data_IF_845239338719
#
_entry.id   IF_845239338719
#
_cell.length_a   1.000
_cell.length_b   1.000
_cell.length_c   1.000
_cell.angle_alpha   90.00
_cell.angle_beta   90.00
_cell.angle_gamma   90.00
#
_symmetry.space_group_name_H-M   'P 1'
#
loop_
_entity.id
_entity.type
_entity.pdbx_description
1 polymer ?
#
# COMPACT_ATOMS: atom_id res chain seq x y z
N UNK A 1 14.39 -8.88 -23.57
CA UNK A 1 15.45 -7.33 -23.05
C UNK A 1 15.42 -7.61 -21.58
N UNK A 2 16.67 -7.78 -20.94
CA UNK A 2 16.56 -7.58 -19.48
C UNK A 2 16.77 -6.28 -18.99
N UNK A 3 16.04 -5.78 -18.25
CA UNK A 3 16.31 -4.43 -17.56
C UNK A 3 18.03 -4.61 -16.86
N UNK A 4 18.75 -3.45 -17.58
CA UNK A 4 20.03 -3.32 -16.61
C UNK A 4 19.74 -2.82 -15.35
N UNK A 5 20.80 -3.52 -14.87
CA UNK A 5 20.87 -3.33 -13.22
C UNK A 5 20.61 -2.32 -12.28
N UNK A 6 20.88 -1.24 -13.32
CA UNK A 6 20.76 -0.21 -12.71
C UNK A 6 19.99 0.91 -12.83
N UNK A 7 18.69 0.64 -13.31
CA UNK A 7 17.39 0.65 -13.44
C UNK A 7 16.72 0.39 -12.37
N UNK A 8 16.81 -0.37 -11.44
CA UNK A 8 15.99 -0.62 -10.00
C UNK A 8 15.79 0.60 -9.31
N UNK A 9 14.47 1.20 -9.26
CA UNK A 9 14.35 2.20 -8.41
C UNK A 9 14.44 1.75 -6.92
N UNK A 10 15.50 2.78 -5.84
CA UNK A 10 15.48 2.49 -4.62
C UNK A 10 14.67 2.27 -4.21
N UNK A 11 14.27 0.80 -3.07
CA UNK A 11 13.42 0.46 -2.54
C UNK A 11 12.56 1.59 -1.66
N UNK A 12 11.29 2.00 -1.17
CA UNK A 12 10.83 3.02 -0.59
C UNK A 12 9.73 2.03 0.38
N UNK A 13 9.70 2.69 1.79
CA UNK A 13 8.67 1.79 2.67
C UNK A 13 7.08 2.43 2.47
N UNK A 14 6.33 1.65 2.45
CA UNK A 14 4.87 2.08 2.77
C UNK A 14 4.54 1.22 4.41
N UNK A 15 3.89 2.88 5.31
CA UNK A 15 3.99 2.10 6.49
C UNK A 15 2.11 1.78 6.32
N UNK A 16 2.08 0.61 7.08
CA UNK A 16 0.78 0.62 7.84
C UNK A 16 0.61 0.45 9.18
N UNK A 17 -0.06 1.59 10.13
CA UNK A 17 -0.52 1.74 11.06
C UNK A 17 -2.29 2.41 11.33
N UNK A 18 -2.56 1.98 12.90
CA UNK A 18 -3.76 2.90 13.28
C UNK A 18 -3.23 4.23 13.29
N UNK A 19 -4.37 5.28 13.10
CA UNK A 19 -3.92 6.60 12.93
C UNK A 19 -3.41 7.02 14.55
N UNK A 20 -4.00 6.74 15.85
CA UNK A 20 -3.85 6.60 17.25
C UNK A 20 -2.05 6.84 17.47
N UNK A 21 -1.25 5.75 16.52
CA UNK A 21 -0.20 5.43 16.41
C UNK A 21 0.82 6.32 15.51
N UNK A 22 -0.03 7.15 14.72
CA UNK A 22 1.22 8.13 13.81
C UNK A 22 0.88 9.63 14.76
N UNK A 23 0.47 10.13 15.67
CA UNK A 23 0.92 11.16 16.16
C UNK A 23 2.34 10.64 17.16
N UNK A 24 2.54 9.64 17.30
CA UNK A 24 4.22 9.26 18.39
C UNK A 24 4.87 9.54 16.89
N UNK A 25 4.70 9.64 15.59
CA UNK A 25 5.82 9.62 14.23
C UNK A 25 6.11 11.05 14.51
N UNK A 26 7.22 11.67 15.31
CA UNK A 26 7.83 13.03 15.70
C UNK A 26 8.81 12.89 14.37
N UNK A 27 9.54 12.19 13.79
CA UNK A 27 10.75 12.08 12.63
C UNK A 27 11.03 10.41 12.03
N UNK A 28 11.92 10.27 11.20
CA UNK A 28 12.03 9.06 10.40
C UNK A 28 11.09 8.58 9.64
N UNK A 29 10.61 10.09 9.08
CA UNK A 29 9.84 9.93 7.96
C UNK A 29 10.39 9.48 6.62
N UNK A 30 11.57 9.72 6.53
CA UNK A 30 12.89 9.82 5.56
C UNK A 30 12.53 8.05 4.97
N UNK A 31 12.66 7.87 3.60
CA UNK A 31 12.19 6.60 2.77
C UNK A 31 10.96 6.43 2.32
N UNK A 32 10.23 6.85 3.31
CA UNK A 32 8.49 6.30 3.05
C UNK A 32 8.13 6.61 2.01
N UNK A 33 7.47 5.78 0.98
CA UNK A 33 6.70 6.29 0.19
C UNK A 33 5.19 6.58 -0.14
N UNK A 34 4.47 6.02 1.20
CA UNK A 34 2.97 5.97 1.77
C UNK A 34 2.91 5.91 3.00
N UNK A 35 1.99 5.99 4.21
CA UNK A 35 1.18 5.45 4.99
C UNK A 35 -0.15 5.47 4.66
N UNK A 36 -0.40 4.02 5.33
CA UNK A 36 -1.61 3.21 4.94
C UNK A 36 -2.50 3.37 6.56
N UNK A 37 -3.28 4.27 6.51
CA UNK A 37 -4.37 4.13 7.64
C UNK A 37 -4.86 2.98 8.24
N UNK A 38 -5.23 2.11 8.80
CA UNK A 38 -5.49 0.91 8.86
C UNK A 38 -7.10 0.22 9.91
N UNK A 39 -6.85 1.14 10.65
CA UNK A 39 -8.26 1.04 12.02
C UNK A 39 -9.59 1.94 11.31
N UNK A 40 -9.87 2.33 9.64
CA UNK A 40 -11.12 2.78 9.67
C UNK A 40 -11.11 3.85 10.43
N UNK A 41 -10.27 4.69 10.59
CA UNK A 41 -10.56 6.11 10.47
C UNK A 41 -10.64 7.09 9.70
N UNK A 42 -11.88 7.79 10.36
CA UNK A 42 -12.59 8.59 8.75
C UNK A 42 -11.70 10.17 8.73
N UNK A 43 -10.91 10.42 9.23
CA UNK A 43 -10.13 11.53 9.86
C UNK A 43 -8.80 11.06 10.68
N UNK A 44 -7.62 11.88 9.88
CA UNK A 44 -6.63 12.33 11.22
C UNK A 44 -6.88 13.75 11.99
N UNK A 45 -6.26 13.47 13.11
CA UNK A 45 -5.84 15.16 14.05
C UNK A 45 -5.05 16.10 13.37
N UNK A 46 -5.72 17.26 13.00
CA UNK A 46 -4.84 18.05 11.70
C UNK A 46 -3.59 18.19 12.22
N UNK A 47 -3.08 18.01 13.67
CA UNK A 47 -1.58 18.55 13.43
C UNK A 47 -0.82 17.07 13.16
N UNK A 48 -1.22 16.11 13.09
CA UNK A 48 -0.68 14.67 12.62
C UNK A 48 -0.83 14.97 11.12
N UNK A 49 -2.30 15.42 10.72
CA UNK A 49 -2.08 15.27 9.16
C UNK A 49 -1.35 16.46 8.40
N UNK A 50 -1.16 17.54 9.01
CA UNK A 50 -0.03 19.14 8.92
C UNK A 50 1.42 18.43 8.82
N UNK A 51 1.80 17.49 9.77
CA UNK A 51 3.26 17.09 9.74
C UNK A 51 3.25 16.22 8.52
N UNK A 52 2.57 15.47 8.25
CA UNK A 52 2.97 14.01 7.17
C UNK A 52 2.55 15.05 5.86
N UNK A 53 1.72 15.99 5.32
CA UNK A 53 1.35 16.52 4.35
C UNK A 53 2.75 17.39 4.15
N UNK A 54 3.56 18.15 5.20
CA UNK A 54 4.93 19.02 5.24
C UNK A 54 5.90 17.99 4.81
N UNK A 55 6.02 16.79 5.25
CA UNK A 55 6.75 15.61 5.22
C UNK A 55 6.27 15.11 3.64
N UNK A 56 5.61 15.75 2.82
CA UNK A 56 5.19 14.99 1.32
C UNK A 56 4.79 13.88 1.05
N UNK A 57 3.99 13.29 3.09
CA UNK A 57 3.90 11.36 2.20
C UNK A 57 2.63 11.58 1.89
N UNK A 58 2.18 10.92 1.16
CA UNK A 58 0.14 10.45 0.59
C UNK A 58 0.15 9.44 1.99
N UNK A 59 -1.47 9.76 2.40
CA UNK A 59 -1.77 9.26 3.90
C UNK A 59 -3.05 8.87 2.79
N UNK A 60 -3.33 7.25 2.89
CA UNK A 60 -4.19 6.23 2.34
C UNK A 60 -4.58 5.63 3.20
N UNK A 61 -6.68 5.51 3.45
CA UNK A 61 -7.26 4.91 3.96
C UNK A 61 -7.22 3.34 3.42
N UNK A 62 -7.17 2.94 4.52
CA UNK A 62 -7.44 1.03 4.04
C UNK A 62 -8.92 0.94 4.02
N UNK A 63 -9.48 0.29 2.78
CA UNK A 63 -11.12 -0.14 2.75
C UNK A 63 -11.04 -1.68 1.90
N UNK A 64 -12.30 -1.93 2.32
CA UNK A 64 -12.19 -3.35 0.96
C UNK A 64 -12.92 -3.07 -0.02
N UNK A 65 -13.83 -2.25 0.53
CA UNK A 65 -15.02 -1.68 -0.60
C UNK A 65 -14.42 -0.52 -1.24
N UNK A 66 -15.09 0.15 -2.53
CA UNK A 66 -14.57 1.01 -2.55
C UNK A 66 -15.49 2.47 -2.48
N UNK A 67 -14.82 3.79 -2.08
CA UNK A 67 -15.61 4.66 -1.54
C UNK A 67 -14.84 5.90 -1.80
N UNK A 68 -15.33 7.35 -1.20
CA UNK A 68 -14.17 8.20 -1.40
C UNK A 68 -13.17 8.58 -0.70
N UNK A 69 -12.08 9.00 -1.27
CA UNK A 69 -10.57 9.13 -0.24
C UNK A 69 -11.01 10.62 0.95
N UNK A 70 -12.17 10.82 1.52
CA UNK A 70 -12.66 11.62 2.09
C UNK A 70 -11.36 12.26 3.62
N UNK A 71 -10.91 13.23 3.41
CA UNK A 71 -9.25 13.52 4.10
C UNK A 71 -8.33 12.67 3.57
N UNK A 72 -8.29 12.31 2.78
CA UNK A 72 -6.75 11.15 2.53
C UNK A 72 -6.38 11.52 1.23
N UNK A 73 -5.04 11.19 1.05
CA UNK A 73 -4.89 11.47 -0.58
C UNK A 73 -4.86 10.60 -1.32
N UNK A 74 -5.65 9.08 -0.90
CA UNK A 74 -5.89 8.12 -1.50
C UNK A 74 -6.31 7.04 -0.72
N UNK A 75 -6.36 5.70 -1.51
CA UNK A 75 -7.37 4.56 -0.76
C UNK A 75 -5.96 3.79 -0.92
N UNK A 76 -5.96 2.54 -0.55
CA UNK A 76 -5.43 1.10 -0.25
C UNK A 76 -6.82 0.27 -0.22
N UNK A 77 -6.85 -0.35 -1.11
CA UNK A 77 -8.03 -1.60 -1.30
C UNK A 77 -7.85 -2.49 -0.85
N UNK A 78 -8.45 -3.51 -0.37
CA UNK A 78 -8.19 -4.75 0.17
C UNK A 78 -9.27 -5.20 -0.31
N UNK A 79 -9.79 -5.24 -1.28
CA UNK A 79 -10.80 -6.00 -2.34
C UNK A 79 -10.50 -6.66 -3.30
N UNK A 80 -11.53 -6.87 -4.16
CA UNK A 80 -11.44 -7.40 -5.19
C UNK A 80 -11.01 -6.36 -6.80
N UNK A 81 -10.91 -6.80 -7.89
CA UNK A 81 -10.25 -5.89 -9.10
C UNK A 81 -11.25 -5.24 -9.55
N UNK A 82 -12.81 -5.34 -9.04
CA UNK A 82 -14.08 -4.66 -8.90
C UNK A 82 -13.85 -3.26 -8.81
N UNK A 83 -13.90 -3.69 -6.79
CA UNK A 83 -13.59 -3.04 -6.07
C UNK A 83 -12.50 -0.94 -6.60
N UNK A 84 -11.18 -2.23 -7.04
CA UNK A 84 -10.32 -1.34 -7.78
C UNK A 84 -10.50 -0.27 -8.38
N UNK A 85 -11.80 -0.79 -9.81
CA UNK A 85 -11.89 -0.15 -10.52
C UNK A 85 -12.83 1.20 -10.39
N UNK A 86 -13.80 0.85 -9.28
CA UNK A 86 -14.92 1.67 -8.82
C UNK A 86 -13.93 2.81 -7.83
N UNK A 87 -12.92 2.30 -6.92
CA UNK A 87 -12.09 3.10 -6.50
C UNK A 87 -11.44 4.60 -7.35
N UNK A 88 -10.99 3.64 -8.39
CA UNK A 88 -10.24 4.58 -9.38
C UNK A 88 -11.08 5.47 -9.90
N UNK A 89 -12.22 5.15 -10.14
CA UNK A 89 -13.36 6.26 -10.93
C UNK A 89 -13.74 7.20 -9.70
N UNK A 90 -13.66 6.68 -8.53
CA UNK A 90 -14.40 7.79 -7.38
C UNK A 90 -12.81 8.86 -7.33
N UNK A 91 -12.17 8.35 -6.98
CA UNK A 91 -10.34 9.07 -7.08
C UNK A 91 -10.46 9.84 -7.83
N UNK A 92 -10.16 11.44 -7.39
CA UNK A 92 -9.78 12.31 -7.91
C UNK A 92 -8.45 12.23 -8.65
N UNK A 93 -8.02 12.84 -9.93
CA UNK A 93 -6.66 12.82 -10.52
C UNK A 93 -5.87 12.79 -9.49
N UNK A 94 -4.40 11.74 -10.07
CA UNK A 94 -3.66 11.97 -9.06
C UNK A 94 -3.62 11.35 -7.60
N UNK A 95 -4.70 11.12 -7.33
CA UNK A 95 -5.03 10.49 -5.76
C UNK A 95 -4.53 9.25 -5.96
N UNK A 96 -3.97 8.39 -4.90
CA UNK A 96 -2.98 7.68 -4.70
C UNK A 96 -4.00 6.42 -4.92
N UNK A 97 -3.65 5.24 -5.63
CA UNK A 97 -4.62 3.79 -4.95
C UNK A 97 -3.68 2.89 -5.04
N UNK A 98 -3.45 1.95 -3.89
CA UNK A 98 -2.84 0.47 -3.59
C UNK A 98 -4.21 -0.26 -4.06
N UNK A 99 -3.30 -1.53 -4.08
CA UNK A 99 -3.95 -2.75 -4.44
C UNK A 99 -3.46 -3.34 -3.35
N UNK A 100 -3.97 -4.42 -2.35
CA UNK A 100 -3.97 -5.59 -1.06
C UNK A 100 -4.57 -6.50 -1.07
N UNK A 101 -3.90 -7.57 -0.42
CA UNK A 101 -4.42 -8.75 -0.31
C UNK A 101 -3.82 -10.13 -1.31
N UNK A 102 -3.19 -10.19 -2.14
CA UNK A 102 -2.83 -10.23 -3.01
C UNK A 102 -2.21 -11.59 -2.92
N UNK A 103 -2.60 -12.81 -2.40
CA UNK A 103 -1.88 -14.06 -2.00
C UNK A 103 -1.50 -14.95 -3.20
N UNK A 104 -2.22 -15.20 -4.30
CA UNK A 104 -1.48 -15.46 -5.45
C UNK A 104 -0.75 -15.46 -6.49
N UNK A 105 -0.72 -15.63 -7.58
CA UNK A 105 -0.07 -14.84 -9.05
C UNK A 105 -1.54 -14.59 -9.78
N UNK A 106 -2.65 -14.88 -9.56
CA UNK A 106 -3.71 -14.88 -10.34
C UNK A 106 -4.55 -13.50 -9.79
N UNK A 107 -4.12 -13.67 -8.27
CA UNK A 107 -4.94 -12.60 -7.50
C UNK A 107 -4.40 -11.43 -7.67
N UNK A 108 -2.67 -11.63 -7.99
CA UNK A 108 -2.03 -10.29 -7.77
C UNK A 108 -2.22 -9.97 -9.59
N UNK A 109 -2.74 -10.55 -10.73
CA UNK A 109 -2.76 -10.08 -11.73
C UNK A 109 -4.08 -9.71 -11.98
N UNK A 110 -5.27 -10.10 -11.36
CA UNK A 110 -6.88 -9.59 -11.35
C UNK A 110 -6.63 -7.99 -11.02
N UNK A 111 -5.75 -8.29 -9.46
CA UNK A 111 -5.59 -6.15 -9.31
C UNK A 111 -4.95 -5.38 -9.65
N UNK A 112 -3.58 -6.19 -10.23
CA UNK A 112 -3.10 -5.34 -11.25
C UNK A 112 -3.62 -4.97 -12.78
N UNK A 113 -4.91 -5.59 -12.93
CA UNK A 113 -6.01 -4.92 -14.44
C UNK A 113 -6.30 -3.76 -13.82
N UNK A 114 -6.17 -3.24 -12.60
CA UNK A 114 -6.72 -2.30 -12.74
C UNK A 114 -5.86 -0.81 -12.43
N UNK A 115 -4.55 -1.32 -12.65
CA UNK A 115 -3.59 -0.48 -13.04
C UNK A 115 -3.75 0.88 -11.76
N UNK A 116 -3.55 0.01 -9.92
CA UNK A 116 -3.33 0.69 -9.04
C UNK A 116 -1.62 0.90 -9.07
N UNK A 117 -1.12 1.85 -8.23
CA UNK A 117 -0.11 2.80 -8.42
C UNK A 117 1.03 1.61 -7.57
N UNK A 118 0.49 1.02 -6.83
CA UNK A 118 1.06 -0.75 -6.32
C UNK A 118 0.23 -1.65 -5.96
N UNK A 119 0.73 -2.70 -5.65
CA UNK A 119 -0.07 -4.03 -5.23
C UNK A 119 1.18 -4.58 -4.34
N UNK A 120 0.04 -4.90 -3.03
CA UNK A 120 0.67 -5.34 -2.01
C UNK A 120 0.39 -7.11 -2.36
N UNK A 121 1.45 -7.83 -2.10
CA UNK A 121 1.22 -8.91 -2.49
C UNK A 121 1.56 -9.96 -1.18
N UNK A 122 0.75 -10.67 -0.23
CA UNK A 122 0.53 -11.05 0.62
C UNK A 122 0.01 -10.84 1.68
N UNK A 123 -0.36 -10.50 2.62
CA UNK A 123 -0.88 -9.86 3.38
C UNK A 123 -0.54 -9.33 5.04
N UNK A 124 -0.53 -8.27 5.44
CA UNK A 124 -0.39 -7.64 6.61
C UNK A 124 -0.99 -8.12 7.91
N UNK A 125 -0.18 -8.81 8.34
CA UNK A 125 -0.60 -9.55 9.75
C UNK A 125 -1.19 -8.74 10.55
N UNK A 126 -2.62 -8.46 11.05
CA UNK A 126 -3.10 -7.46 11.71
C UNK A 126 -3.31 -7.48 13.70
N UNK A 127 -3.03 -8.77 13.64
CA UNK A 127 -3.18 -9.52 15.04
C UNK A 127 -2.38 -11.06 15.20
N UNK A 128 -1.81 -12.00 14.04
CA UNK A 128 -1.29 -12.87 14.16
C UNK A 128 0.37 -12.97 13.45
N UNK A 129 1.29 -13.11 14.00
CA UNK A 129 2.31 -13.12 12.99
C UNK A 129 2.40 -14.20 12.57
N UNK A 130 2.15 -15.29 12.68
CA UNK A 130 1.80 -16.39 11.97
C UNK A 130 0.67 -16.75 10.85
N UNK A 131 -0.09 -15.29 10.61
CA UNK A 131 -1.17 -15.08 9.67
C UNK A 131 -0.68 -15.06 8.33
N UNK A 132 0.38 -15.38 7.95
CA UNK A 132 1.05 -15.14 6.44
C UNK A 132 2.01 -16.67 6.27
N UNK A 133 2.24 -16.57 4.78
CA UNK A 133 3.13 -17.45 4.11
C UNK A 133 4.40 -16.26 3.98
N UNK A 134 5.44 -15.71 4.59
CA UNK A 134 6.42 -14.80 4.17
C UNK A 134 7.33 -15.17 2.89
N UNK A 135 7.69 -17.25 3.20
CA UNK A 135 8.58 -17.37 2.09
C UNK A 135 7.57 -17.44 0.71
N UNK A 136 6.31 -17.57 0.98
CA UNK A 136 5.28 -17.67 -0.15
C UNK A 136 5.22 -16.29 -1.12
N UNK A 137 4.86 -15.17 0.08
CA UNK A 137 4.84 -13.68 -0.16
C UNK A 137 6.85 -13.18 -1.14
N UNK A 138 7.20 -13.70 -0.35
CA UNK A 138 8.45 -13.46 -1.00
C UNK A 138 8.78 -14.04 -2.80
N UNK A 139 8.74 -15.35 -3.08
CA UNK A 139 8.54 -15.80 -3.74
C UNK A 139 7.56 -15.18 -5.18
N UNK A 140 6.52 -14.95 -4.30
CA UNK A 140 5.30 -14.35 -5.20
C UNK A 140 5.58 -12.57 -5.82
N UNK A 141 6.80 -11.99 -4.67
CA UNK A 141 6.68 -10.93 -5.54
C UNK A 141 8.12 -10.89 -6.40
N UNK A 142 9.06 -11.91 -5.94
CA UNK A 142 10.72 -12.08 -6.91
C UNK A 142 9.75 -12.40 -8.62
N UNK A 143 8.66 -13.36 -8.17
CA UNK A 143 8.32 -13.44 -9.66
C UNK A 143 7.31 -12.50 -10.23
N UNK A 144 6.35 -11.38 -9.90
CA UNK A 144 5.83 -10.24 -9.96
C UNK A 144 7.26 -8.78 -10.69
N UNK A 145 8.04 -8.92 -10.04
CA UNK A 145 9.44 -8.01 -10.33
C UNK A 145 9.71 -8.61 -11.30
N UNK A 146 9.90 -9.80 -11.76
CA UNK A 146 10.36 -10.47 -13.09
C UNK A 146 9.78 -9.83 -14.42
N UNK A 147 8.51 -10.05 -13.84
CA UNK A 147 7.00 -10.41 -15.09
C UNK A 147 6.97 -8.89 -15.15
N UNK A 148 6.56 -7.95 -14.40
CA UNK A 148 5.59 -6.78 -14.23
C UNK A 148 6.21 -5.23 -14.11
N UNK A 149 5.97 -4.43 -14.91
CA UNK A 149 6.33 -3.30 -14.59
C UNK A 149 5.94 -2.34 -12.96
N UNK A 150 4.36 -2.60 -12.88
CA UNK A 150 3.69 -2.10 -12.03
C UNK A 150 4.21 -2.84 -10.52
N UNK A 151 4.60 -1.51 -10.07
CA UNK A 151 5.48 -1.74 -8.08
C UNK A 151 4.96 -2.81 -7.83
N UNK A 152 5.40 -3.15 -7.10
CA UNK A 152 4.76 -4.18 -6.12
C UNK A 152 5.39 -4.09 -4.28
N UNK A 153 4.66 -4.08 -3.55
CA UNK A 153 5.29 -4.04 -2.09
C UNK A 153 5.15 -5.83 -1.40
N UNK A 154 6.49 -5.65 -0.89
CA UNK A 154 6.44 -7.07 -0.16
C UNK A 154 5.65 -6.87 1.57
N UNK A 155 5.22 -7.35 2.25
CA UNK A 155 5.16 -7.97 3.40
C UNK A 155 6.62 -7.87 4.25
N UNK A 156 7.35 -7.16 4.60
CA UNK A 156 8.47 -7.00 5.72
C UNK A 156 7.74 -7.38 7.46
N UNK A 157 8.37 -8.53 7.72
CA UNK A 157 7.73 -9.23 9.19
C UNK A 157 7.86 -7.79 10.52
N UNK A 158 7.39 -7.73 11.59
CA UNK A 158 7.97 -7.02 12.25
C UNK A 158 10.09 -6.76 12.24
N UNK A 159 10.18 -5.62 12.13
CA UNK A 159 12.08 -5.76 12.34
C UNK A 159 11.64 -5.72 14.09
N UNK A 160 12.78 -6.72 14.55
CA UNK A 160 12.75 -7.47 16.06
C UNK A 160 13.79 -6.22 16.47
#
# INVERSE_FOLDING_TARGET
MNASPDNAAEPRIVLFAPADRLAALQGGLEGLAAIVVTDGAEALEDGVRANLRAAGIPVLKKVSVAERAQGFDGLHVAGNAGELKAARKALPAGAMLGAGDARTRHAAMQLGEAMPDYVLLGRIATADPTDGDIAADADLVSWWAELFELPAVAVAGELA
#
